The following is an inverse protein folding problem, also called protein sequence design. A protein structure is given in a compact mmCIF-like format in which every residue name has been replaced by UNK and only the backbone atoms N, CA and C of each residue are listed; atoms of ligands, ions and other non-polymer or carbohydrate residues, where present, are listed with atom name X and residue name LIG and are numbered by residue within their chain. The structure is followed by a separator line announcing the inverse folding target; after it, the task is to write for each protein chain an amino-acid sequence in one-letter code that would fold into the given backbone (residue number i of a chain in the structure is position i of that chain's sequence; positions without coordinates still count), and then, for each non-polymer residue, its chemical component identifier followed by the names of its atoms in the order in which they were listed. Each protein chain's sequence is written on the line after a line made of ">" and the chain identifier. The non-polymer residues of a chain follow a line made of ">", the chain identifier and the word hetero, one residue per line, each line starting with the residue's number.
data_IF_311486231644
#
_entry.id   IF_311486231644
#
_cell.length_a   1.000
_cell.length_b   1.000
_cell.length_c   1.000
_cell.angle_alpha   90.00
_cell.angle_beta   90.00
_cell.angle_gamma   90.00
#
_symmetry.space_group_name_H-M   'P 1'
#
loop_
_entity.id
_entity.type
_entity.pdbx_description
1 polymer ?
#
# COMPACT_ATOMS: atom_id res chain seq x y z
N UNK A 1 33.99 -2.22 -6.87
CA UNK A 1 32.88 -1.66 -5.78
C UNK A 1 31.71 -3.09 -5.19
N UNK A 2 31.56 -3.10 -3.94
CA UNK A 2 31.18 -4.51 -3.22
C UNK A 2 29.85 -4.04 -2.57
N UNK A 3 28.70 -4.22 -3.61
CA UNK A 3 27.07 -3.62 -2.46
C UNK A 3 27.14 -4.41 -1.49
N UNK A 4 27.06 -4.49 -0.81
CA UNK A 4 26.31 -5.22 0.60
C UNK A 4 24.87 -5.30 1.00
N UNK A 5 23.66 -5.78 0.85
CA UNK A 5 22.40 -6.04 1.38
C UNK A 5 22.00 -6.63 2.44
N UNK A 6 21.35 -5.39 3.43
CA UNK A 6 21.12 -6.23 4.95
C UNK A 6 20.11 -7.07 4.63
N UNK A 7 19.95 -7.63 5.53
CA UNK A 7 18.54 -8.78 6.29
C UNK A 7 18.20 -8.61 7.38
N UNK A 8 17.19 -9.07 7.61
CA UNK A 8 15.80 -8.77 7.05
C UNK A 8 15.84 -7.04 6.01
N UNK A 9 14.79 -6.73 4.98
CA UNK A 9 14.65 -5.72 4.64
C UNK A 9 14.01 -6.06 3.83
N UNK A 10 13.27 -4.77 3.47
CA UNK A 10 11.20 -4.25 3.02
C UNK A 10 10.19 -4.52 3.84
N UNK A 11 9.36 -5.22 3.61
CA UNK A 11 8.07 -5.50 4.34
C UNK A 11 7.77 -6.33 5.32
N UNK A 12 7.71 -5.78 6.40
CA UNK A 12 6.97 -6.52 7.56
C UNK A 12 5.34 -7.38 7.23
N UNK A 13 4.96 -7.89 8.38
CA UNK A 13 4.17 -8.70 8.25
C UNK A 13 2.86 -7.67 7.88
N UNK A 14 2.69 -6.43 8.91
CA UNK A 14 1.54 -5.50 9.10
C UNK A 14 1.83 -4.48 7.21
N UNK A 15 2.58 -4.97 7.43
CA UNK A 15 2.74 -3.37 5.89
C UNK A 15 1.88 -4.45 4.91
N UNK A 16 2.20 -5.62 4.68
CA UNK A 16 1.90 -6.72 3.77
C UNK A 16 0.86 -6.82 3.80
N UNK A 17 0.17 -7.18 4.81
CA UNK A 17 -1.78 -7.28 5.21
C UNK A 17 -1.92 -6.24 4.98
N UNK A 18 -1.77 -4.95 5.32
CA UNK A 18 -2.84 -3.58 4.84
C UNK A 18 -2.72 -3.22 3.42
N UNK A 19 -1.91 -3.40 2.83
CA UNK A 19 -1.34 -3.72 1.31
C UNK A 19 -2.95 -4.25 0.67
N UNK A 20 -2.69 -5.37 1.10
CA UNK A 20 -3.69 -6.57 0.41
C UNK A 20 -5.65 -6.15 0.61
N UNK A 21 -5.48 -5.21 2.20
CA UNK A 21 -6.39 -5.42 2.72
C UNK A 21 -7.69 -3.90 1.27
N UNK A 22 -6.37 -3.29 1.01
CA UNK A 22 -6.91 -2.36 0.22
C UNK A 22 -7.46 -2.79 -1.35
N UNK A 23 -6.24 -3.69 -1.80
CA UNK A 23 -6.21 -4.33 -3.28
C UNK A 23 -7.39 -5.13 -3.04
N UNK A 24 -8.12 -6.21 -1.59
CA UNK A 24 -9.00 -6.90 -2.21
C UNK A 24 -10.29 -6.11 -1.85
N UNK A 25 -10.58 -5.29 -1.00
CA UNK A 25 -11.46 -4.46 -0.91
C UNK A 25 -11.94 -3.49 -2.31
N UNK A 26 -11.16 -3.59 -3.07
CA UNK A 26 -10.83 -2.79 -4.47
C UNK A 26 -11.40 -4.34 -5.43
N UNK A 27 -11.58 -5.53 -5.51
CA UNK A 27 -11.61 -6.44 -6.01
C UNK A 27 -12.94 -6.61 -5.62
N UNK A 28 -13.25 -6.74 -4.15
CA UNK A 28 -14.45 -7.35 -4.10
C UNK A 28 -15.97 -6.58 -4.71
N UNK A 29 -15.37 -5.23 -4.27
CA UNK A 29 -16.32 -4.13 -4.28
C UNK A 29 -16.05 -2.88 -5.12
N UNK A 30 -15.06 -3.40 -6.08
CA UNK A 30 -15.27 -1.96 -7.18
C UNK A 30 -14.52 -0.84 -6.52
N UNK A 31 -14.31 0.08 -7.05
CA UNK A 31 -13.83 1.44 -7.27
C UNK A 31 -15.10 2.54 -6.83
N UNK A 32 -14.93 3.70 -6.00
CA UNK A 32 -13.61 3.67 -5.12
C UNK A 32 -13.70 2.80 -3.54
N UNK A 33 -12.66 3.03 -3.36
CA UNK A 33 -12.48 2.55 -2.17
C UNK A 33 -11.90 3.64 -1.65
N UNK A 34 -12.14 4.15 -0.15
CA UNK A 34 -11.95 5.74 0.68
C UNK A 34 -11.11 4.80 2.11
N UNK A 35 -9.80 5.75 1.84
CA UNK A 35 -8.43 4.82 3.29
C UNK A 35 -8.65 6.27 3.54
N UNK A 36 -8.26 5.73 5.00
CA UNK A 36 -8.22 7.30 5.97
C UNK A 36 -6.50 7.44 6.04
N UNK A 37 -6.01 8.32 5.82
CA UNK A 37 -5.01 8.51 5.72
C UNK A 37 -4.08 7.34 4.59
N UNK A 38 -2.17 7.54 4.87
CA UNK A 38 -1.79 6.43 3.27
C UNK A 38 -1.83 5.56 4.66
N UNK A 39 -2.35 4.41 3.90
CA UNK A 39 -1.73 2.80 4.03
C UNK A 39 -0.75 2.45 4.42
N UNK A 40 0.18 2.92 3.99
CA UNK A 40 1.40 2.88 4.28
C UNK A 40 2.41 4.11 3.93
N UNK A 41 3.43 4.44 4.45
CA UNK A 41 4.11 5.56 4.07
C UNK A 41 5.34 5.26 3.02
N UNK A 42 4.60 4.80 1.21
CA UNK A 42 5.61 4.58 0.38
C UNK A 42 4.57 5.00 -0.56
N UNK A 43 5.36 5.87 -1.54
CA UNK A 43 5.07 6.51 -2.41
C UNK A 43 4.32 6.03 -3.79
N UNK A 44 5.49 4.90 -3.42
CA UNK A 44 5.05 4.43 -4.71
C UNK A 44 3.94 3.01 -4.59
N UNK A 45 3.73 2.22 -3.58
CA UNK A 45 2.76 2.02 -3.17
C UNK A 45 0.97 2.64 -3.19
N UNK A 46 1.21 3.84 -2.36
CA UNK A 46 0.26 4.51 -2.33
C UNK A 46 -0.35 4.58 -3.83
N UNK A 47 0.92 5.59 -4.66
CA UNK A 47 0.22 5.89 -6.26
C UNK A 47 -0.53 4.61 -6.98
N UNK A 48 0.13 3.33 -6.54
CA UNK A 48 -0.46 2.29 -7.03
C UNK A 48 -1.76 1.30 -6.99
N UNK A 49 -1.96 1.82 -5.47
CA UNK A 49 -3.52 1.81 -5.28
C UNK A 49 -4.57 3.30 -5.01
N UNK A 50 -4.21 4.35 -5.75
CA UNK A 50 -4.52 5.33 -6.37
C UNK A 50 -5.20 5.18 -7.75
N UNK A 51 -4.10 4.53 -8.41
CA UNK A 51 -3.84 4.36 -9.47
C UNK A 51 -5.63 3.54 -10.29
N UNK A 52 -5.26 2.47 -9.06
CA UNK A 52 -6.34 0.91 -9.17
C UNK A 52 -7.78 1.88 -8.51
N UNK A 53 -8.21 3.22 -8.31
CA UNK A 53 -9.62 3.82 -7.59
C UNK A 53 -9.66 3.74 -5.90
N UNK A 54 -8.69 3.82 -5.43
CA UNK A 54 -8.40 4.28 -3.97
C UNK A 54 -8.48 5.54 -3.72
N UNK A 55 -9.07 6.15 -2.96
CA UNK A 55 -9.17 7.19 -2.68
C UNK A 55 -8.42 7.44 -1.16
N UNK A 56 -7.28 8.61 -0.98
CA UNK A 56 -7.01 8.65 0.24
C UNK A 56 -7.27 9.83 0.86
N UNK A 57 -7.89 10.18 2.04
CA UNK A 57 -8.40 11.31 2.36
C UNK A 57 -7.15 11.71 4.07
N UNK A 58 -7.30 12.82 3.53
CA UNK A 58 -6.54 13.39 4.71
C UNK A 58 -7.61 14.33 6.11
N UNK A 59 -7.42 13.89 7.32
CA UNK A 59 -8.57 14.61 8.33
C UNK A 59 -7.92 15.99 8.73
#
# INVERSE_FOLDING_TARGET
>A
MKIILANPRGFCAGVDRAISIVELALEIHGAPIYVRHEVVHNRFVVNGLRERGAILLRS
#
